data_IF_275559702547
#
_entry.id   IF_275559702547
#
_cell.length_a   1.000
_cell.length_b   1.000
_cell.length_c   1.000
_cell.angle_alpha   90.00
_cell.angle_beta   90.00
_cell.angle_gamma   90.00
#
_symmetry.space_group_name_H-M   'P 1'
#
loop_
_entity.id
_entity.type
_entity.pdbx_description
1 polymer ?
#
# COMPACT_ATOMS: atom_id res chain seq x y z
N UNK A 1 -8.27 -13.98 6.49
CA UNK A 1 -6.94 -15.52 6.81
C UNK A 1 -6.47 -15.21 8.06
N UNK A 2 -5.46 -13.95 8.22
CA UNK A 2 -4.08 -13.63 9.02
C UNK A 2 -5.28 -13.10 10.61
N UNK A 3 -6.69 -12.50 10.26
CA UNK A 3 -7.74 -11.88 11.54
C UNK A 3 -8.31 -13.17 12.33
N UNK A 4 -8.83 -14.57 11.24
CA UNK A 4 -9.10 -15.22 11.55
C UNK A 4 -8.62 -16.39 12.69
N UNK A 5 -7.17 -16.31 12.24
CA UNK A 5 -6.42 -17.19 13.24
C UNK A 5 -5.51 -16.00 14.27
N UNK A 6 -6.11 -15.01 14.03
CA UNK A 6 -5.29 -14.43 15.66
C UNK A 6 -4.18 -13.59 15.15
N UNK A 7 -3.63 -13.70 14.24
CA UNK A 7 -2.07 -13.48 13.81
C UNK A 7 -1.92 -12.14 14.11
N UNK A 8 -1.22 -11.58 14.51
CA UNK A 8 -0.97 -10.25 14.49
C UNK A 8 -0.87 -9.25 13.11
N UNK A 9 -0.66 -8.38 12.71
CA UNK A 9 -0.90 -7.89 11.70
C UNK A 9 -0.78 -6.48 11.82
N UNK A 10 0.19 -5.96 11.04
CA UNK A 10 0.17 -4.37 10.80
C UNK A 10 -1.39 -3.66 9.88
N UNK A 11 -1.69 -2.54 10.46
CA UNK A 11 -2.78 -2.23 9.55
C UNK A 11 -2.86 -1.88 7.88
N UNK A 12 -3.59 -2.44 7.63
CA UNK A 12 -3.66 -2.37 6.04
C UNK A 12 -4.70 -2.09 5.56
N UNK A 13 -4.50 -1.61 3.71
CA UNK A 13 -5.62 -1.76 3.39
C UNK A 13 -5.34 -1.93 1.86
N UNK A 14 -6.60 -2.20 0.88
CA UNK A 14 -6.49 -2.50 -0.32
C UNK A 14 -7.27 -1.73 -1.06
N UNK A 15 -6.45 -0.79 -2.05
CA UNK A 15 -6.92 0.55 -3.37
C UNK A 15 -6.76 0.01 -4.74
N UNK A 16 -8.06 0.25 -5.42
CA UNK A 16 -7.84 0.31 -6.53
C UNK A 16 -7.76 1.65 -7.57
N UNK A 17 -7.94 2.82 -6.86
CA UNK A 17 -7.68 3.76 -7.21
C UNK A 17 -6.42 5.08 -6.48
N UNK A 18 -6.07 6.03 -7.08
CA UNK A 18 -4.59 6.79 -6.50
C UNK A 18 -5.77 7.14 -5.25
N UNK A 19 -6.81 7.91 -4.72
CA UNK A 19 -7.70 8.60 -3.99
C UNK A 19 -7.97 7.46 -2.44
N UNK A 20 -8.36 6.19 -3.31
CA UNK A 20 -8.31 5.24 -1.98
C UNK A 20 -7.18 5.09 -1.63
N UNK A 21 -6.22 4.88 -2.42
CA UNK A 21 -4.76 4.69 -1.79
C UNK A 21 -4.42 6.15 -0.90
N UNK A 22 -4.66 7.09 -1.09
CA UNK A 22 -4.28 8.10 -0.04
C UNK A 22 -5.36 8.03 0.80
N UNK A 23 -6.61 7.97 1.01
CA UNK A 23 -7.11 7.51 2.05
C UNK A 23 -6.68 6.26 3.20
N UNK A 24 -6.40 5.02 2.47
CA UNK A 24 -6.06 4.17 3.51
C UNK A 24 -4.41 4.19 4.02
N UNK A 25 -3.72 5.24 3.60
CA UNK A 25 -2.57 5.43 3.78
C UNK A 25 -2.79 6.64 4.77
N UNK A 26 -3.83 7.52 5.01
CA UNK A 26 -4.06 8.43 6.09
C UNK A 26 -4.05 7.88 7.23
N UNK A 27 -5.43 6.31 6.82
CA UNK A 27 -5.71 5.93 8.04
C UNK A 27 -4.68 4.70 8.81
N UNK A 28 -3.29 4.09 7.58
CA UNK A 28 -2.63 3.63 8.57
C UNK A 28 -1.47 4.17 8.93
N UNK A 29 -0.97 5.65 8.43
CA UNK A 29 -0.35 6.27 9.20
C UNK A 29 1.07 6.04 8.37
N UNK A 30 1.86 7.67 7.51
CA UNK A 30 2.86 7.28 7.13
C UNK A 30 4.30 6.98 7.80
N UNK A 31 5.10 6.28 7.43
CA UNK A 31 5.44 6.01 6.01
C UNK A 31 4.99 4.71 6.10
N UNK A 32 4.07 4.28 4.65
CA UNK A 32 3.42 3.09 4.15
C UNK A 32 4.15 2.31 2.91
N UNK A 33 4.26 1.19 2.66
CA UNK A 33 4.18 0.07 1.67
C UNK A 33 3.32 -0.22 1.18
N UNK A 34 3.44 0.49 -0.11
CA UNK A 34 2.41 -0.16 -1.20
C UNK A 34 2.74 -1.10 -2.22
N UNK A 35 2.32 -2.14 -2.30
CA UNK A 35 2.22 -3.57 -2.72
C UNK A 35 1.61 -3.88 -3.86
N UNK A 36 1.94 -3.43 -5.00
CA UNK A 36 0.80 -3.63 -6.23
C UNK A 36 0.38 -5.44 -5.84
N UNK A 37 -0.60 -5.14 -6.71
CA UNK A 37 -1.23 -6.84 -6.53
C UNK A 37 -1.02 -7.27 -7.84
N UNK A 38 -0.33 -8.70 -7.66
CA UNK A 38 -0.21 -9.70 -8.94
C UNK A 38 1.47 -9.82 -9.60
N UNK A 39 2.14 -9.05 -8.44
CA UNK A 39 3.65 -8.74 -9.20
C UNK A 39 4.31 -10.48 -8.55
N UNK A 40 5.09 -10.88 -9.82
CA UNK A 40 5.82 -12.02 -9.84
C UNK A 40 7.52 -11.74 -9.62
N UNK A 41 7.69 -11.48 -8.24
CA UNK A 41 8.86 -12.08 -7.56
C UNK A 41 9.01 -10.40 -7.16
N UNK A 42 8.30 -9.73 -6.15
CA UNK A 42 8.08 -8.88 -5.41
C UNK A 42 9.08 -7.54 -6.60
N UNK A 43 8.80 -7.21 -7.39
CA UNK A 43 9.27 -6.07 -8.35
C UNK A 43 8.23 -5.18 -7.95
N UNK A 44 8.65 -3.49 -7.98
CA UNK A 44 7.27 -2.42 -7.61
C UNK A 44 7.04 -2.40 -6.47
N UNK A 45 7.41 -2.59 -5.07
CA UNK A 45 7.25 -2.19 -3.92
C UNK A 45 7.63 -1.39 -3.66
N UNK A 46 6.90 -0.03 -3.17
CA UNK A 46 7.83 1.55 -2.73
C UNK A 46 7.20 1.79 -1.32
N UNK A 47 8.21 2.35 -0.80
CA UNK A 47 7.94 3.29 0.76
C UNK A 47 8.00 4.58 0.21
N UNK A 48 6.44 4.97 0.82
CA UNK A 48 5.67 6.24 0.36
C UNK A 48 5.97 7.03 2.09
N UNK A 49 6.37 8.19 1.97
CA UNK A 49 6.65 9.01 2.90
C UNK A 49 5.65 10.09 3.06
N UNK A 50 4.89 10.39 2.10
CA UNK A 50 3.84 11.25 1.95
C UNK A 50 3.07 11.32 1.04
N UNK A 51 1.67 11.67 1.00
CA UNK A 51 0.15 11.86 0.32
C UNK A 51 1.34 12.06 -1.00
N UNK A 52 2.16 13.25 -1.58
CA UNK A 52 1.99 13.44 -3.29
C UNK A 52 3.22 12.93 -3.85
N UNK A 53 3.83 11.91 -2.84
CA UNK A 53 3.86 10.54 -3.83
C UNK A 53 3.14 9.61 -4.08
N UNK A 54 1.76 9.24 -3.69
CA UNK A 54 0.90 8.38 -4.27
C UNK A 54 0.62 8.79 -5.45
N UNK A 55 0.61 9.93 -5.99
CA UNK A 55 0.37 10.36 -7.10
C UNK A 55 0.78 9.88 -7.96
N UNK A 56 2.32 9.37 -8.25
CA UNK A 56 2.66 9.40 -9.15
C UNK A 56 3.12 7.95 -9.79
N UNK A 57 2.73 7.64 -10.41
CA UNK A 57 2.35 6.35 -11.77
C UNK A 57 3.24 5.42 -11.01
N UNK A 58 3.12 4.11 -10.49
CA UNK A 58 3.34 3.12 -9.80
C UNK A 58 4.29 2.51 -10.88
N UNK A 59 3.25 2.73 -12.51
CA UNK A 59 4.55 2.56 -13.66
C UNK A 59 5.15 3.16 -13.58
N UNK A 60 6.49 3.03 -13.38
CA UNK A 60 7.97 3.56 -13.96
C UNK A 60 8.79 2.73 -14.45
N UNK A 61 9.10 2.29 -15.53
CA UNK A 61 9.67 1.56 -16.04
C UNK A 61 9.18 -0.22 -16.23
#
# INVERSE_FOLDING_TARGET
MLKELGIPYPDYGSAYTVDEAIEVANQVGYPVLVRPSYVLGGQRMRIVSMMKKLRRPLSAS
#
